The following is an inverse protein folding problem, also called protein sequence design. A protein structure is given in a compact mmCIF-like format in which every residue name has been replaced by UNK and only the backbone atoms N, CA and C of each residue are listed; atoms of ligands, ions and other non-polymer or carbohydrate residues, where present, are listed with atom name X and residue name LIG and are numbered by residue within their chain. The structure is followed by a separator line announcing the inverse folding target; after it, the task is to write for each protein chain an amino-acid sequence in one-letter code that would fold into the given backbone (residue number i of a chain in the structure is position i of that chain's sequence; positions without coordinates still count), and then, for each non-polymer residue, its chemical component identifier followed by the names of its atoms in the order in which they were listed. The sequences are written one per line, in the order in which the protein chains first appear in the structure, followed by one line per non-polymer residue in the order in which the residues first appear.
data_IF_614136516600
#
_entry.id   IF_614136516600
#
_cell.length_a   1.000
_cell.length_b   1.000
_cell.length_c   1.000
_cell.angle_alpha   90.00
_cell.angle_beta   90.00
_cell.angle_gamma   90.00
#
_symmetry.space_group_name_H-M   'P 1'
#
loop_
_entity.id
_entity.type
_entity.pdbx_description
1 polymer ?
#
# COMPACT_ATOMS: atom_id res chain seq x y z
N UNK A 1 -29.20 6.32 -2.72
CA UNK A 1 -28.26 6.12 -3.88
C UNK A 1 -27.41 7.41 -3.39
N UNK A 2 -26.16 7.29 -2.98
CA UNK A 2 -24.98 7.96 -2.62
C UNK A 2 -24.89 8.80 -3.58
N UNK A 3 -25.10 10.05 -3.68
CA UNK A 3 -24.84 11.45 -4.44
C UNK A 3 -23.31 11.17 -5.23
N UNK A 4 -22.91 10.88 -6.38
CA UNK A 4 -21.61 11.03 -6.74
C UNK A 4 -20.99 12.19 -6.23
N UNK A 5 -20.17 12.94 -5.91
CA UNK A 5 -19.84 13.93 -5.11
C UNK A 5 -18.54 13.89 -6.51
N UNK A 6 -17.94 14.68 -7.65
CA UNK A 6 -17.04 15.07 -8.03
C UNK A 6 -15.56 15.08 -6.70
N UNK A 7 -14.26 14.84 -7.24
CA UNK A 7 -13.33 15.06 -6.25
C UNK A 7 -13.19 16.29 -6.77
N UNK A 8 -12.56 17.08 -5.99
CA UNK A 8 -12.17 18.55 -5.81
C UNK A 8 -11.04 19.28 -4.91
N UNK A 9 -10.69 20.30 -4.77
CA UNK A 9 -10.11 20.75 -3.90
C UNK A 9 -10.62 20.84 -2.71
N UNK A 10 -11.83 20.80 -2.31
CA UNK A 10 -12.62 20.47 -0.87
C UNK A 10 -12.31 19.02 -0.61
N UNK A 11 -11.96 17.89 -1.71
CA UNK A 11 -12.78 17.15 -1.50
C UNK A 11 -11.68 16.28 -0.19
N UNK A 12 -11.66 15.61 0.83
CA UNK A 12 -10.28 14.14 1.46
C UNK A 12 -10.95 13.01 0.86
N UNK A 13 -9.95 12.49 -0.11
CA UNK A 13 -10.03 10.75 -0.48
C UNK A 13 -9.42 9.89 0.49
N UNK A 14 -9.79 9.52 1.05
CA UNK A 14 -9.24 8.17 1.96
C UNK A 14 -9.52 6.52 1.21
N UNK A 15 -7.91 6.39 0.96
CA UNK A 15 -7.53 4.78 0.41
C UNK A 15 -7.57 3.87 1.38
N UNK A 16 -8.08 2.88 1.64
CA UNK A 16 -8.00 1.74 2.27
C UNK A 16 -7.02 0.79 1.76
N UNK A 17 -5.94 0.01 2.10
CA UNK A 17 -5.40 -1.09 1.56
C UNK A 17 -5.94 -2.20 2.11
N UNK A 18 -7.11 -2.91 1.66
CA UNK A 18 -8.10 -4.10 2.05
C UNK A 18 -7.08 -5.03 2.30
N UNK A 19 -6.42 -5.08 1.01
CA UNK A 19 -5.22 -6.66 1.13
C UNK A 19 -4.69 -6.80 2.45
N UNK A 20 -3.73 -5.32 3.00
CA UNK A 20 -2.86 -5.44 3.80
C UNK A 20 -4.19 -5.61 5.47
N UNK A 21 -5.16 -5.49 5.42
CA UNK A 21 -6.53 -5.49 6.34
C UNK A 21 -7.06 -6.88 6.66
N UNK A 22 -6.94 -7.61 5.40
CA UNK A 22 -7.58 -8.73 5.23
C UNK A 22 -6.71 -9.87 6.31
N UNK A 23 -4.84 -10.02 5.80
CA UNK A 23 -3.82 -10.46 6.38
C UNK A 23 -3.53 -10.15 8.20
N UNK A 24 -3.90 -9.14 8.19
CA UNK A 24 -3.76 -8.53 9.78
C UNK A 24 -5.00 -9.03 10.09
N UNK A 25 -6.07 -8.55 10.10
CA UNK A 25 -7.54 -8.88 10.80
C UNK A 25 -7.53 -10.86 10.66
N UNK A 26 -6.95 -11.71 9.84
CA UNK A 26 -6.69 -13.21 9.95
C UNK A 26 -5.48 -13.30 11.16
N UNK A 27 -4.87 -12.38 11.68
CA UNK A 27 -3.32 -13.36 12.51
C UNK A 27 -4.04 -12.58 13.95
N UNK A 28 -4.76 -11.65 13.98
CA UNK A 28 -5.62 -10.94 14.99
C UNK A 28 -6.57 -11.98 15.91
N UNK A 29 -7.21 -12.69 15.31
CA UNK A 29 -8.09 -13.57 16.04
C UNK A 29 -7.66 -15.01 16.22
N UNK A 30 -8.42 -15.17 16.71
CA UNK A 30 -8.53 -16.78 17.00
C UNK A 30 -9.47 -17.72 15.86
N UNK A 31 -9.12 -18.60 15.32
CA UNK A 31 -10.08 -19.60 13.90
C UNK A 31 -11.58 -19.34 14.45
N UNK A 32 -12.09 -18.54 13.84
CA UNK A 32 -13.67 -18.82 13.92
C UNK A 32 -14.26 -19.16 13.09
N UNK A 33 -15.51 -19.63 13.33
CA UNK A 33 -16.84 -20.96 12.29
C UNK A 33 -17.95 -20.40 12.29
N UNK A 34 -18.48 -20.16 11.58
CA UNK A 34 -19.81 -20.21 11.44
C UNK A 34 -20.42 -21.41 11.79
N UNK A 35 -21.71 -21.99 12.68
CA UNK A 35 -22.80 -23.16 12.62
C UNK A 35 -22.54 -24.31 11.15
N UNK A 36 -22.00 -23.80 10.02
CA UNK A 36 -22.38 -24.29 8.71
C UNK A 36 -20.89 -25.15 8.58
N UNK A 37 -19.71 -24.07 9.64
CA UNK A 37 -18.27 -24.93 9.06
C UNK A 37 -17.21 -23.83 8.51
N UNK A 38 -18.14 -22.50 7.97
CA UNK A 38 -17.28 -21.73 7.06
C UNK A 38 -16.66 -20.83 8.04
N UNK A 39 -15.53 -20.79 7.39
CA UNK A 39 -14.14 -20.06 8.43
C UNK A 39 -14.25 -18.61 8.42
N UNK A 40 -14.70 -17.63 9.64
CA UNK A 40 -15.43 -16.29 9.28
C UNK A 40 -14.30 -15.49 10.51
N UNK A 41 -13.22 -15.89 10.66
CA UNK A 41 -12.14 -15.25 11.85
C UNK A 41 -11.30 -13.97 11.26
N UNK A 42 -10.92 -14.01 10.31
CA UNK A 42 -10.39 -12.86 9.49
C UNK A 42 -11.43 -11.76 8.72
N UNK A 43 -12.84 -12.58 8.41
CA UNK A 43 -13.99 -11.37 8.55
C UNK A 43 -14.20 -10.76 9.66
N UNK A 44 -14.39 -11.46 10.66
CA UNK A 44 -15.20 -10.58 11.93
C UNK A 44 -13.49 -9.59 12.65
N UNK A 45 -12.75 -10.00 12.27
CA UNK A 45 -11.21 -9.40 12.14
C UNK A 45 -11.96 -7.66 11.56
N UNK A 46 -11.77 -7.84 9.90
CA UNK A 46 -11.68 -6.94 9.33
C UNK A 46 -12.69 -5.83 9.35
N UNK A 47 -14.24 -6.57 9.62
CA UNK A 47 -15.02 -5.57 10.26
C UNK A 47 -15.14 -4.90 11.13
N UNK A 48 -14.33 -5.12 12.00
CA UNK A 48 -14.12 -4.32 13.45
C UNK A 48 -13.09 -3.91 13.38
N UNK A 49 -11.92 -4.12 12.80
CA UNK A 49 -11.16 -2.75 11.82
C UNK A 49 -11.24 -1.40 11.55
N UNK A 50 -12.19 -1.86 10.05
CA UNK A 50 -13.08 -1.10 9.64
C UNK A 50 -14.05 -0.34 10.17
N UNK A 51 -14.92 -0.71 10.81
CA UNK A 51 -15.58 -0.35 11.75
C UNK A 51 -15.06 1.04 13.06
N UNK A 52 -13.70 0.53 13.47
CA UNK A 52 -13.16 1.17 13.98
C UNK A 52 -12.19 2.70 13.42
N UNK A 53 -12.02 2.13 12.67
CA UNK A 53 -11.51 3.08 11.08
C UNK A 53 -13.03 4.13 11.10
N UNK A 54 -13.96 3.68 10.70
CA UNK A 54 -15.07 4.42 10.43
C UNK A 54 -15.51 5.53 11.55
N UNK A 55 -15.56 4.71 12.96
CA UNK A 55 -15.35 5.47 13.85
C UNK A 55 -14.25 6.96 14.29
N UNK A 56 -13.40 6.60 13.78
CA UNK A 56 -11.74 7.00 13.88
C UNK A 56 -12.28 8.33 12.89
N UNK A 57 -12.82 8.56 12.01
CA UNK A 57 -12.77 9.25 11.05
C UNK A 57 -13.85 10.12 11.73
N UNK A 58 -14.46 9.98 12.17
CA UNK A 58 -15.67 11.20 12.45
C UNK A 58 -15.18 12.45 12.53
N UNK A 59 -15.72 13.58 12.74
CA UNK A 59 -15.29 14.87 13.06
C UNK A 59 -14.64 15.53 12.29
N UNK A 60 -13.66 16.53 12.54
CA UNK A 60 -13.43 17.92 11.27
C UNK A 60 -12.56 17.21 10.30
N UNK A 61 -11.70 16.07 10.54
CA UNK A 61 -11.50 15.18 9.24
C UNK A 61 -12.36 14.18 8.66
N UNK A 62 -13.05 14.13 8.57
CA UNK A 62 -13.83 12.99 8.22
C UNK A 62 -13.84 13.44 6.45
N UNK A 63 -13.37 12.16 5.92
CA UNK A 63 -13.16 11.91 3.99
C UNK A 63 -14.49 12.02 3.89
N UNK A 64 -14.25 12.71 2.50
CA UNK A 64 -15.55 13.12 1.74
C UNK A 64 -15.48 12.07 0.61
N UNK A 65 -14.54 11.04 0.58
CA UNK A 65 -14.84 9.91 -0.07
C UNK A 65 -13.51 9.01 0.27
N UNK A 66 -14.25 7.96 0.25
CA UNK A 66 -13.31 6.46 0.99
C UNK A 66 -13.63 5.10 -0.05
N UNK A 67 -12.87 5.06 -0.19
CA UNK A 67 -12.86 3.18 -0.91
C UNK A 67 -11.45 2.41 -0.11
N UNK A 68 -11.97 0.89 -0.30
CA UNK A 68 -11.15 -0.10 0.10
C UNK A 68 -10.62 -0.70 -1.07
N UNK A 69 -9.97 -1.15 -1.07
CA UNK A 69 -8.98 -1.59 -1.99
C UNK A 69 -8.37 -2.58 -1.81
N UNK A 70 -8.76 -3.83 -2.97
CA UNK A 70 -7.91 -5.15 -2.41
C UNK A 70 -7.19 -5.36 -3.82
N UNK A 71 -6.33 -6.63 -3.55
CA UNK A 71 -5.90 -7.43 -4.92
C UNK A 71 -6.94 -8.10 -5.86
N UNK A 72 -6.69 -8.35 -6.43
CA UNK A 72 -8.20 -8.99 -7.30
C UNK A 72 -7.43 -10.59 -7.56
N UNK A 73 -5.94 -10.97 -7.71
CA UNK A 73 -5.47 -11.75 -7.69
C UNK A 73 -3.95 -11.92 -7.48
N UNK A 74 -3.53 -13.31 -7.19
CA UNK A 74 -1.96 -13.30 -6.82
C UNK A 74 -0.69 -12.77 -8.08
N UNK A 75 -1.41 -13.18 -9.27
CA UNK A 75 -0.57 -13.10 -10.48
C UNK A 75 -1.30 -11.61 -11.47
N UNK A 76 -0.38 -10.73 -11.68
CA UNK A 76 -0.50 -9.18 -12.34
C UNK A 76 0.51 -9.51 -13.35
N UNK A 77 0.37 -8.49 -13.95
CA UNK A 77 1.43 -8.13 -15.14
C UNK A 77 3.23 -7.91 -14.99
N UNK A 78 3.18 -7.94 -13.47
CA UNK A 78 4.57 -8.24 -12.83
C UNK A 78 5.02 -9.28 -12.78
N UNK A 79 4.17 -10.79 -12.91
CA UNK A 79 4.71 -11.55 -13.15
C UNK A 79 4.78 -12.16 -14.51
N UNK A 80 4.31 -11.25 -15.69
CA UNK A 80 4.73 -11.55 -16.84
C UNK A 80 6.07 -10.82 -17.38
N UNK A 81 6.33 -9.91 -16.54
CA UNK A 81 7.76 -8.51 -16.76
C UNK A 81 8.93 -9.76 -15.82
N UNK A 82 8.69 -10.51 -14.73
CA UNK A 82 9.74 -11.14 -13.62
C UNK A 82 8.80 -12.50 -13.27
N UNK A 83 9.12 -13.75 -13.89
CA UNK A 83 8.67 -15.11 -13.27
C UNK A 83 9.01 -14.96 -12.10
N UNK A 84 10.13 -14.44 -11.15
CA UNK A 84 10.35 -14.53 -9.60
C UNK A 84 9.68 -13.79 -8.97
N UNK A 85 8.91 -12.63 -9.46
CA UNK A 85 8.32 -11.65 -8.90
C UNK A 85 7.09 -12.45 -7.59
N UNK A 86 7.33 -11.96 -6.10
CA UNK A 86 6.62 -12.87 -5.40
C UNK A 86 7.05 -14.39 -5.36
N UNK A 87 7.69 -14.59 -5.92
CA UNK A 87 7.47 -16.62 -6.23
C UNK A 87 7.57 -17.08 -4.78
N UNK A 88 8.14 -16.85 -4.02
CA UNK A 88 8.58 -17.38 -2.86
C UNK A 88 7.46 -17.10 -1.89
N UNK A 89 6.43 -16.62 -1.79
CA UNK A 89 5.23 -16.20 -0.98
C UNK A 89 4.52 -17.30 -0.61
N UNK A 90 4.63 -18.31 0.12
CA UNK A 90 3.02 -18.94 0.09
C UNK A 90 1.80 -18.61 0.02
N UNK A 91 0.94 -19.68 -0.42
CA UNK A 91 -0.21 -19.37 -1.24
C UNK A 91 -1.01 -19.23 0.71
N UNK A 92 -2.17 -18.28 0.18
CA UNK A 92 -3.11 -18.40 1.37
C UNK A 92 -3.54 -19.64 2.19
N UNK A 93 -3.88 -19.40 3.69
CA UNK A 93 -4.42 -20.49 4.08
C UNK A 93 -5.51 -20.84 3.37
N UNK A 94 -5.83 -22.13 3.25
CA UNK A 94 -7.26 -22.87 3.01
C UNK A 94 -8.13 -22.28 3.62
N UNK A 95 -8.41 -21.80 4.74
CA UNK A 95 -9.37 -21.19 5.70
C UNK A 95 -9.51 -19.42 5.64
N UNK A 96 -8.74 -19.22 5.00
CA UNK A 96 -8.40 -17.70 4.77
C UNK A 96 -9.17 -17.62 3.11
N UNK A 97 -8.93 -18.47 2.39
CA UNK A 97 -9.64 -18.57 0.98
C UNK A 97 -11.02 -18.35 1.03
N UNK A 98 -11.61 -18.83 1.09
CA UNK A 98 -13.18 -18.62 1.24
C UNK A 98 -13.83 -16.73 1.74
N UNK A 99 -13.04 -16.87 2.94
CA UNK A 99 -12.99 -15.54 3.51
C UNK A 99 -12.65 -14.27 2.59
N UNK A 100 -12.07 -14.60 1.39
CA UNK A 100 -12.12 -13.07 0.88
C UNK A 100 -13.27 -12.41 0.24
N UNK A 101 -13.94 -13.62 -0.28
CA UNK A 101 -15.38 -13.19 -1.06
C UNK A 101 -15.70 -12.12 -0.03
N UNK A 102 -16.12 -12.94 1.42
CA UNK A 102 -16.88 -12.62 2.32
C UNK A 102 -16.62 -11.38 2.67
N UNK A 103 -15.88 -10.96 2.81
CA UNK A 103 -14.61 -9.50 2.86
C UNK A 103 -14.95 -8.23 1.69
N UNK A 104 -15.01 -8.90 1.03
CA UNK A 104 -15.62 -7.76 0.13
C UNK A 104 -17.14 -7.62 0.01
N UNK A 105 -17.87 -8.59 0.21
CA UNK A 105 -19.46 -8.31 0.25
C UNK A 105 -19.82 -7.47 1.53
N UNK A 106 -18.97 -7.50 3.19
CA UNK A 106 -19.20 -7.07 4.20
C UNK A 106 -18.33 -5.53 3.75
N UNK A 107 -17.91 -5.14 3.03
CA UNK A 107 -17.23 -3.84 2.42
C UNK A 107 -18.29 -3.48 2.22
N UNK A 108 -19.17 -3.51 0.70
CA UNK A 108 -20.09 -3.39 0.67
C UNK A 108 -21.66 -3.14 1.40
N UNK A 109 -21.38 -4.27 2.57
CA UNK A 109 -22.32 -4.12 3.37
C UNK A 109 -22.40 -2.47 4.29
N UNK A 110 -20.65 -2.14 4.59
CA UNK A 110 -20.95 -0.92 5.27
C UNK A 110 -21.18 0.05 3.84
N UNK A 111 -21.47 -0.03 2.94
CA UNK A 111 -21.78 0.95 2.05
C UNK A 111 -20.48 1.79 1.71
N UNK A 112 -19.23 1.06 1.35
CA UNK A 112 -17.96 1.41 1.00
C UNK A 112 -17.93 0.63 -0.34
N UNK A 113 -16.99 1.85 -1.35
CA UNK A 113 -16.96 1.05 -2.68
C UNK A 113 -15.54 -0.04 -2.03
N UNK A 114 -15.94 -1.15 -2.82
CA UNK A 114 -14.80 -2.62 -3.00
C UNK A 114 -14.63 -2.14 -4.19
N UNK A 115 -12.96 -1.48 -4.31
CA UNK A 115 -12.22 -1.34 -5.68
C UNK A 115 -11.41 -2.37 -5.77
N UNK A 116 -11.24 -3.39 -6.90
CA UNK A 116 -10.27 -4.45 -7.17
C UNK A 116 -10.17 -4.49 -9.18
N UNK A 117 -8.99 -4.51 -9.53
CA UNK A 117 -8.82 -4.81 -10.94
C UNK A 117 -7.94 -6.06 -11.59
N UNK A 118 -8.36 -7.22 -12.24
CA UNK A 118 -7.39 -7.58 -12.94
C UNK A 118 -6.41 -7.53 -13.65
N UNK A 119 -5.25 -7.95 -13.23
CA UNK A 119 -3.83 -8.01 -13.59
C UNK A 119 -3.30 -6.79 -12.84
N UNK A 120 -3.35 -6.27 -11.72
CA UNK A 120 -3.21 -5.03 -10.78
C UNK A 120 -2.98 -5.56 -9.42
N UNK A 121 -1.85 -4.60 -8.58
CA UNK A 121 -2.54 -4.76 -7.27
C UNK A 121 -3.43 -3.88 -6.60
N UNK A 122 -3.33 -4.06 -5.60
CA UNK A 122 -4.50 -2.94 -4.62
C UNK A 122 -3.45 -1.74 -4.62
N UNK A 123 -1.92 -1.77 -4.76
CA UNK A 123 -0.83 -0.66 -4.60
C UNK A 123 -1.11 0.03 -5.99
N UNK A 124 -1.35 -0.59 -6.79
CA UNK A 124 -1.15 0.39 -8.27
C UNK A 124 -2.69 1.22 -8.21
N UNK A 125 -3.83 0.37 -8.02
CA UNK A 125 -5.06 1.44 -8.07
C UNK A 125 -4.97 2.46 -6.89
N UNK A 126 -4.30 2.30 -5.46
CA UNK A 126 -4.39 3.26 -4.52
C UNK A 126 -3.62 4.59 -5.01
N UNK A 127 -2.36 3.76 -5.78
CA UNK A 127 -1.57 5.12 -6.42
C UNK A 127 -1.83 5.46 -7.91
N UNK A 128 -2.79 4.79 -8.30
CA UNK A 128 -3.47 5.60 -9.72
C UNK A 128 -4.71 6.64 -9.17
N UNK A 129 -5.59 6.17 -7.74
CA UNK A 129 -6.41 7.09 -6.96
C UNK A 129 -5.97 8.50 -6.70
N UNK A 130 -4.59 7.92 -5.99
CA UNK A 130 -3.97 9.06 -4.98
C UNK A 130 -3.27 9.92 -5.63
N UNK A 131 -2.65 9.82 -6.98
CA UNK A 131 -2.02 10.79 -7.78
C UNK A 131 -3.25 11.17 -8.86
N UNK A 132 -4.50 11.13 -9.20
CA UNK A 132 -6.18 11.43 -9.81
C UNK A 132 -6.70 12.46 -8.69
N UNK A 133 -6.61 12.21 -7.82
CA UNK A 133 -7.33 12.58 -6.22
C UNK A 133 -6.24 14.32 -6.30
N UNK A 134 -4.97 13.85 -5.65
CA UNK A 134 -4.28 14.81 -5.51
C UNK A 134 -4.05 15.80 -7.31
N UNK A 135 -3.98 15.64 -8.02
CA UNK A 135 -4.23 16.38 -9.39
C UNK A 135 -5.50 17.08 -9.65
N UNK A 136 -6.58 16.79 -8.81
CA UNK A 136 -7.62 17.60 -8.72
C UNK A 136 -7.56 18.23 -7.55
N UNK A 137 -7.04 18.31 -6.97
CA UNK A 137 -6.33 19.58 -5.54
C UNK A 137 -6.65 19.06 -4.26
N UNK A 138 -7.46 17.54 -4.24
CA UNK A 138 -7.97 17.09 -3.34
C UNK A 138 -6.60 16.69 -2.49
N UNK A 139 -7.21 16.49 -0.56
CA UNK A 139 -6.39 15.77 -0.08
C UNK A 139 -6.21 14.58 0.19
N UNK A 140 -5.27 13.80 0.41
CA UNK A 140 -5.33 12.32 0.31
C UNK A 140 -4.59 11.32 1.61
N UNK A 141 -5.58 10.78 2.17
CA UNK A 141 -4.82 9.90 2.86
C UNK A 141 -5.10 8.16 2.53
N UNK A 142 -3.92 7.75 2.39
CA UNK A 142 -3.48 6.14 2.26
C UNK A 142 -3.60 5.46 3.78
N UNK A 143 -4.66 4.85 3.68
CA UNK A 143 -4.15 3.66 5.32
C UNK A 143 -3.46 2.21 4.76
N UNK A 144 -2.54 2.43 4.98
CA UNK A 144 -1.38 0.84 4.67
C UNK A 144 -0.17 1.71 5.22
N UNK A 145 -0.12 0.29 5.65
CA UNK A 145 1.81 0.24 6.74
C UNK A 145 2.69 -0.17 5.31
N UNK A 146 2.52 -0.36 4.20
CA UNK A 146 3.33 -0.89 3.04
C UNK A 146 4.25 0.33 3.17
N UNK A 147 5.70 0.12 3.00
CA UNK A 147 6.54 0.95 2.69
C UNK A 147 6.92 1.66 1.20
N UNK A 148 6.42 0.74 0.34
CA UNK A 148 6.42 1.14 -1.04
C UNK A 148 5.62 1.98 -1.51
N UNK A 149 4.17 2.39 -0.70
CA UNK A 149 3.36 3.46 -0.78
C UNK A 149 4.53 4.68 -0.57
N UNK A 150 4.84 4.25 0.32
CA UNK A 150 5.56 6.16 0.58
C UNK A 150 6.22 6.92 -0.59
N UNK A 151 6.25 6.21 -1.47
CA UNK A 151 6.66 7.06 -2.74
C UNK A 151 5.55 7.75 -3.46
N UNK A 152 4.04 7.69 -2.86
CA UNK A 152 3.14 8.69 -3.33
C UNK A 152 2.97 10.07 -2.12
N UNK A 153 3.88 10.20 -0.79
CA UNK A 153 3.99 10.77 -0.26
C UNK A 153 4.25 12.59 -0.74
N UNK A 154 3.25 13.15 -0.69
CA UNK A 154 3.80 14.32 -0.95
C UNK A 154 2.77 15.79 -0.15
N UNK A 155 3.05 16.84 -0.72
CA UNK A 155 2.03 18.18 0.49
C UNK A 155 0.70 17.31 0.92
N UNK A 156 -0.04 16.94 -0.46
CA UNK A 156 -1.46 16.58 -0.47
C UNK A 156 -1.47 15.43 -0.26
N UNK A 157 -0.31 14.37 0.15
CA UNK A 157 -0.86 12.84 0.30
C UNK A 157 -0.04 12.52 1.34
N UNK A 158 -0.69 11.79 2.23
CA UNK A 158 -0.12 11.61 3.66
C UNK A 158 -0.61 10.17 3.96
N UNK A 159 0.11 8.93 4.46
CA UNK A 159 -0.20 7.74 5.13
C UNK A 159 -0.58 7.83 6.64
N UNK A 160 -1.30 6.41 6.85
CA UNK A 160 -1.35 6.48 7.91
C UNK A 160 -1.18 4.96 8.47
N UNK A 161 -0.23 4.87 9.16
CA UNK A 161 -0.38 3.36 9.57
C UNK A 161 -1.40 2.65 10.36
N UNK A 162 -2.27 2.09 10.45
CA UNK A 162 -3.50 2.33 11.19
C UNK A 162 -3.18 1.14 11.83
N UNK A 163 -1.95 0.27 12.64
CA UNK A 163 -1.52 -0.77 13.37
C UNK A 163 -0.79 0.00 14.61
N UNK A 164 0.14 1.50 14.00
CA UNK A 164 0.40 1.99 14.80
C UNK A 164 -0.28 3.32 15.42
N UNK A 165 -1.42 3.94 15.04
CA UNK A 165 -2.16 5.10 14.08
C UNK A 165 -0.91 6.28 13.98
N UNK A 166 0.10 5.77 13.62
CA UNK A 166 1.04 7.11 13.27
C UNK A 166 0.81 7.20 11.55
N UNK A 167 0.77 8.38 11.49
CA UNK A 167 0.98 9.47 10.40
C UNK A 167 2.43 9.26 10.08
N UNK A 168 2.39 8.84 8.25
CA UNK A 168 3.96 8.96 7.65
C UNK A 168 3.32 10.28 6.73
N UNK A 169 4.24 10.99 6.98
CA UNK A 169 4.55 12.29 6.00
C UNK A 169 5.57 12.42 5.46
N UNK A 170 6.68 13.52 4.63
CA UNK A 170 8.07 13.18 4.27
C UNK A 170 8.59 13.10 5.06
N UNK A 171 8.86 13.79 6.45
CA UNK A 171 10.51 13.25 7.36
C UNK A 171 10.51 12.10 7.47
N UNK A 172 9.22 11.23 8.02
CA UNK A 172 9.00 9.66 7.97
C UNK A 172 9.58 8.60 7.05
N UNK A 173 9.15 9.58 5.27
CA UNK A 173 9.65 8.90 4.74
C UNK A 173 11.61 8.88 4.17
N UNK A 174 11.79 10.15 5.00
CA UNK A 174 13.45 10.14 5.11
C UNK A 174 14.20 9.61 5.94
N UNK A 175 13.44 9.45 7.09
CA UNK A 175 13.99 8.27 8.48
C UNK A 175 13.81 7.04 8.05
N UNK A 176 12.92 6.46 6.81
CA UNK A 176 12.81 4.97 6.44
C UNK A 176 14.06 4.47 5.26
N UNK A 177 14.04 5.65 4.19
CA UNK A 177 14.53 5.70 3.17
C UNK A 177 15.93 6.53 2.99
N UNK A 178 16.33 7.36 4.00
CA UNK A 178 17.24 8.55 3.62
C UNK A 178 17.31 9.16 2.33
N UNK A 179 16.05 9.45 1.76
CA UNK A 179 15.89 10.47 0.88
C UNK A 179 14.35 10.75 0.89
N UNK A 180 14.01 11.67 0.26
CA UNK A 180 12.59 12.22 -0.11
C UNK A 180 11.75 11.05 -0.91
N UNK A 181 10.39 11.21 -1.05
CA UNK A 181 9.46 10.84 -1.31
C UNK A 181 9.43 10.09 -3.00
N UNK A 182 10.40 11.28 -3.36
CA UNK A 182 10.27 11.51 -5.05
C UNK A 182 11.71 10.69 -5.50
N UNK A 183 12.53 10.48 -4.25
CA UNK A 183 13.47 9.47 -4.98
C UNK A 183 13.50 7.73 -4.24
N UNK A 184 12.59 7.31 -3.48
CA UNK A 184 12.02 6.22 -3.27
C UNK A 184 12.38 5.16 -4.01
N UNK A 185 11.78 5.18 -5.40
CA UNK A 185 12.15 4.27 -6.24
C UNK A 185 13.04 4.18 -6.92
N UNK A 186 14.47 5.13 -6.75
CA UNK A 186 15.67 5.42 -7.22
C UNK A 186 16.53 4.23 -5.87
N UNK A 187 16.13 4.64 -5.24
CA UNK A 187 16.38 4.10 -3.62
C UNK A 187 16.15 2.09 -3.83
N UNK A 188 14.80 1.83 -4.17
CA UNK A 188 14.30 0.54 -3.88
C UNK A 188 15.06 -0.10 -5.35
N UNK A 189 14.95 0.61 -6.52
CA UNK A 189 16.14 0.05 -7.63
C UNK A 189 17.35 -0.34 -7.30
N UNK A 190 18.03 0.15 -6.24
CA UNK A 190 19.45 -0.07 -6.21
C UNK A 190 19.40 -1.31 -5.33
N UNK A 191 18.42 -1.18 -3.97
CA UNK A 191 18.96 -2.08 -2.78
C UNK A 191 17.80 -3.45 -3.23
N UNK A 192 16.96 -3.49 -4.05
CA UNK A 192 15.94 -4.11 -4.19
C UNK A 192 15.40 -4.27 -3.43
N UNK A 193 14.02 -5.47 -3.56
CA UNK A 193 13.21 -5.94 -2.55
C UNK A 193 13.38 -7.19 -1.85
N UNK A 194 13.49 -7.74 -1.00
CA UNK A 194 13.70 -9.30 -0.92
C UNK A 194 12.32 -9.69 -0.51
N UNK A 195 11.27 -8.99 -0.16
CA UNK A 195 10.21 -9.71 0.69
C UNK A 195 9.30 -9.29 -0.51
N UNK A 196 9.23 -8.95 -2.22
CA UNK A 196 9.04 -9.10 -3.25
C UNK A 196 9.70 -9.80 -3.78
N UNK A 197 10.57 -10.44 -3.45
CA UNK A 197 11.71 -11.41 -4.62
C UNK A 197 12.36 -10.11 -5.70
N UNK A 198 12.11 -8.68 -5.56
CA UNK A 198 13.18 -8.13 -6.67
C UNK A 198 14.71 -7.92 -6.34
N UNK A 199 15.60 -8.26 -7.00
CA UNK A 199 17.13 -8.31 -6.70
C UNK A 199 17.23 -6.57 -6.84
N UNK A 200 18.33 -6.41 -5.99
CA UNK A 200 18.80 -5.62 -5.94
C UNK A 200 20.44 -5.20 -6.67
N UNK A 201 21.08 -4.22 -7.01
CA UNK A 201 22.52 -4.45 -6.90
C UNK A 201 23.69 -4.95 -5.70
N UNK A 202 23.63 -6.02 -5.79
CA UNK A 202 24.51 -7.34 -4.97
C UNK A 202 26.07 -6.25 -3.76
N UNK A 203 25.47 -6.07 -2.76
CA UNK A 203 26.01 -5.11 -1.60
C UNK A 203 25.77 -3.74 -1.31
N UNK A 204 24.73 -3.24 -2.37
CA UNK A 204 24.02 -2.48 -1.82
C UNK A 204 22.23 -2.09 -1.32
N UNK A 205 22.93 -1.84 0.07
CA UNK A 205 21.38 -1.76 0.67
C UNK A 205 20.75 -0.47 0.78
N UNK A 206 19.71 0.03 1.00
CA UNK A 206 19.30 1.05 1.28
C UNK A 206 19.90 2.52 1.53
N UNK A 207 20.66 2.28 2.61
CA UNK A 207 21.43 3.18 2.98
C UNK A 207 22.42 3.45 2.10
N UNK A 208 22.92 2.55 1.27
CA UNK A 208 24.36 2.43 0.46
C UNK A 208 23.52 3.38 -0.78
N UNK A 209 22.50 2.86 -0.98
CA UNK A 209 21.39 3.37 -2.31
C UNK A 209 21.04 4.77 -1.93
N UNK A 210 20.69 5.26 -0.76
CA UNK A 210 20.48 6.68 -0.36
C UNK A 210 21.66 7.91 -0.76
N UNK A 211 22.77 7.14 -0.17
CA UNK A 211 23.75 8.10 -0.50
C UNK A 211 24.45 8.34 -1.67
N UNK A 212 24.39 7.15 -2.58
CA UNK A 212 24.69 7.33 -4.50
C UNK A 212 23.33 8.21 -4.47
N UNK A 213 22.34 7.83 -4.25
CA UNK A 213 20.96 9.33 -5.08
C UNK A 213 21.77 10.32 -4.14
N UNK A 214 21.78 10.32 -3.12
CA UNK A 214 22.10 12.32 -2.84
C UNK A 214 23.22 12.75 -3.46
N UNK A 215 24.05 11.84 -3.85
CA UNK A 215 25.56 12.12 -4.56
C UNK A 215 24.87 12.23 -5.81
N UNK A 216 24.08 11.68 -6.45
CA UNK A 216 24.11 11.68 -8.05
C UNK A 216 22.69 12.44 -8.20
N UNK A 217 21.76 12.87 -7.46
CA UNK A 217 20.66 12.91 -7.97
C UNK A 217 19.43 11.99 -8.02
N UNK A 218 19.71 11.35 -9.13
CA UNK A 218 18.76 10.15 -9.47
C UNK A 218 19.73 9.43 -10.13
N UNK A 219 19.00 8.00 -10.32
CA UNK A 219 19.16 6.46 -10.99
C UNK A 219 19.84 6.62 -11.89
N UNK A 220 19.29 7.62 -12.93
CA UNK A 220 19.43 7.95 -14.63
C UNK A 220 20.87 8.19 -14.20
N UNK A 221 20.95 9.51 -13.55
CA UNK A 221 22.31 9.87 -13.73
C UNK A 221 23.59 9.15 -12.83
N UNK A 222 23.24 8.47 -11.76
CA UNK A 222 23.93 7.42 -11.69
C UNK A 222 24.54 6.54 -12.34
N UNK A 223 23.63 5.75 -13.19
CA UNK A 223 24.30 5.20 -14.21
C UNK A 223 24.97 5.32 -15.10
N UNK A 224 24.80 6.62 -15.55
CA UNK A 224 25.57 7.11 -17.05
C UNK A 224 26.98 7.76 -16.02
N UNK A 225 26.86 8.22 -14.64
CA UNK A 225 27.99 7.82 -14.13
C UNK A 225 28.95 6.96 -12.52
N UNK A 226 28.18 5.60 -13.55
CA UNK A 226 28.52 4.14 -12.56
C UNK A 226 30.07 4.46 -12.25
N UNK A 227 30.89 4.76 -13.44
CA UNK A 227 32.05 4.82 -14.09
C UNK A 227 33.23 5.69 -12.55
N UNK A 228 32.43 6.69 -11.94
CA UNK A 228 32.81 7.47 -11.08
C UNK A 228 33.01 6.77 -9.64
N UNK A 229 32.16 6.52 -9.30
CA UNK A 229 31.59 5.76 -7.89
C UNK A 229 32.59 4.73 -7.46
N UNK A 230 33.59 5.55 -6.34
CA UNK A 230 34.30 5.19 -5.82
C UNK A 230 34.49 4.36 -4.31
N UNK A 231 33.52 2.99 -4.69
CA UNK A 231 33.47 2.02 -3.73
C UNK A 231 34.65 1.77 -3.16
N UNK A 232 35.06 1.66 -1.61
CA UNK A 232 35.83 0.70 -1.04
C UNK A 232 35.77 -0.66 -1.47
N UNK A 233 36.36 -1.11 -1.37
CA UNK A 233 36.93 -2.93 -2.26
C UNK A 233 35.90 -4.06 -0.72
#
# INVERSE_FOLDING_TARGET
MAVKRPVDETSHVYLVDGSAYIFRAYHALPPLTRSDGTPVGAVQGFCNMLWKLLEDLKGEDQPTHLAVIFDYSATTFRNELYDQYKAHRPEPPEDLVPQFALIREATKAFDLPSIEMEGYEADDLIATYARQAAAAGARVTVASSDKDLMQLVTDQVTMLDPMKVKRIGPDEVVEKFGVGPDRVIDVQALAGDSVDNVPGVPGIGIKTAAQLIEEYGDLETLLERAGEIKQPK
#
